data_IF_673048201168
#
_entry.id   IF_673048201168
#
_cell.length_a   1.000
_cell.length_b   1.000
_cell.length_c   1.000
_cell.angle_alpha   90.00
_cell.angle_beta   90.00
_cell.angle_gamma   90.00
#
_symmetry.space_group_name_H-M   'P 1'
#
loop_
_entity.id
_entity.type
_entity.pdbx_description
1 polymer ?
#
# COMPACT_ATOMS: atom_id res chain seq x y z
N UNK A 1 41.50 -64.12 -15.36
CA UNK A 1 42.19 -63.48 -15.75
C UNK A 1 41.69 -62.79 -16.93
N UNK A 2 40.22 -61.70 -16.62
CA UNK A 2 39.22 -61.17 -17.30
C UNK A 2 38.34 -60.27 -16.86
N UNK A 3 38.51 -60.29 -14.86
CA UNK A 3 38.02 -59.14 -14.65
C UNK A 3 38.80 -57.82 -14.74
N UNK A 4 39.82 -58.08 -14.81
CA UNK A 4 40.38 -56.86 -14.64
C UNK A 4 40.68 -56.02 -15.77
N UNK A 5 40.47 -56.51 -16.57
CA UNK A 5 40.35 -55.89 -17.92
C UNK A 5 39.28 -54.78 -18.27
N UNK A 6 37.82 -55.14 -17.73
CA UNK A 6 36.64 -54.46 -18.05
C UNK A 6 36.93 -52.90 -17.01
N UNK A 7 37.67 -53.25 -16.13
CA UNK A 7 37.56 -51.85 -14.92
C UNK A 7 38.16 -50.60 -16.02
N UNK A 8 39.84 -50.82 -16.70
CA UNK A 8 39.98 -49.52 -17.50
C UNK A 8 39.11 -49.06 -18.29
N UNK A 9 38.55 -50.30 -19.01
CA UNK A 9 37.33 -49.59 -19.95
C UNK A 9 36.36 -48.52 -19.82
N UNK A 10 36.28 -48.91 -18.70
CA UNK A 10 34.74 -47.83 -17.92
C UNK A 10 35.07 -46.86 -16.73
N UNK A 11 37.02 -46.94 -16.49
CA UNK A 11 36.97 -45.56 -15.61
C UNK A 11 36.88 -44.24 -16.19
N UNK A 12 36.99 -43.95 -17.28
CA UNK A 12 36.56 -42.81 -17.82
C UNK A 12 35.13 -42.58 -17.66
N UNK A 13 33.93 -43.12 -18.18
CA UNK A 13 33.14 -43.32 -17.68
C UNK A 13 32.17 -42.81 -16.90
N UNK A 14 33.29 -43.72 -15.50
CA UNK A 14 32.87 -43.79 -14.30
C UNK A 14 33.22 -42.06 -13.38
N UNK A 15 34.48 -41.38 -14.21
CA UNK A 15 34.68 -40.66 -13.88
C UNK A 15 34.11 -39.23 -15.03
N UNK A 16 33.25 -39.15 -15.62
CA UNK A 16 32.55 -38.64 -16.12
C UNK A 16 30.98 -38.76 -15.63
N UNK A 17 30.73 -39.64 -15.18
CA UNK A 17 29.37 -39.81 -14.13
C UNK A 17 29.25 -39.33 -12.88
N UNK A 18 30.42 -39.70 -12.42
CA UNK A 18 30.88 -38.91 -10.75
C UNK A 18 31.01 -36.90 -11.33
N UNK A 19 31.46 -36.60 -12.18
CA UNK A 19 31.77 -35.37 -12.52
C UNK A 19 29.83 -35.09 -13.32
N UNK A 20 29.62 -35.67 -13.51
CA UNK A 20 28.01 -35.34 -13.56
C UNK A 20 27.17 -35.66 -12.59
N UNK A 21 27.15 -36.15 -11.70
CA UNK A 21 26.55 -36.48 -10.31
C UNK A 21 27.05 -35.12 -9.61
N UNK A 22 28.23 -34.99 -9.36
CA UNK A 22 28.77 -33.44 -9.02
C UNK A 22 28.03 -32.22 -9.27
N UNK A 23 27.73 -31.99 -10.46
CA UNK A 23 27.49 -30.97 -11.50
C UNK A 23 26.51 -30.56 -10.59
N UNK A 24 24.92 -31.95 -11.15
CA UNK A 24 23.54 -31.77 -10.56
C UNK A 24 23.54 -31.41 -9.31
N UNK A 25 24.57 -31.73 -8.21
CA UNK A 25 24.48 -32.17 -6.95
C UNK A 25 24.49 -30.15 -6.58
N UNK A 26 25.85 -29.69 -7.30
CA UNK A 26 25.99 -28.24 -7.36
C UNK A 26 24.89 -27.22 -7.77
N UNK A 27 24.34 -27.98 -8.48
CA UNK A 27 23.26 -27.37 -9.34
C UNK A 27 21.69 -27.28 -7.84
N UNK A 28 21.43 -28.05 -7.61
CA UNK A 28 20.51 -28.41 -6.70
C UNK A 28 20.68 -28.04 -5.04
N UNK A 29 22.09 -27.49 -4.97
CA UNK A 29 22.70 -26.83 -3.80
C UNK A 29 23.10 -25.65 -3.90
N UNK A 30 22.94 -25.09 -5.43
CA UNK A 30 23.78 -23.62 -5.59
C UNK A 30 22.21 -22.67 -5.95
N UNK A 31 20.94 -23.25 -6.29
CA UNK A 31 19.80 -22.67 -6.39
C UNK A 31 19.43 -21.93 -4.94
N UNK A 32 19.25 -21.02 -4.53
CA UNK A 32 18.88 -20.66 -3.14
C UNK A 32 17.36 -21.33 -2.90
N UNK A 33 17.46 -22.10 -2.10
CA UNK A 33 15.86 -22.93 -1.53
C UNK A 33 15.48 -21.58 -0.64
N UNK A 34 13.88 -21.35 -0.86
CA UNK A 34 13.51 -20.28 -0.07
C UNK A 34 13.56 -19.22 -0.22
N UNK A 35 13.14 -18.30 -0.86
CA UNK A 35 12.47 -17.22 -0.52
C UNK A 35 11.44 -17.55 0.47
N UNK A 36 11.80 -17.71 1.90
CA UNK A 36 11.07 -17.43 2.38
C UNK A 36 10.54 -15.94 2.86
N UNK A 37 9.31 -15.56 2.77
CA UNK A 37 8.82 -14.44 3.26
C UNK A 37 9.22 -14.39 4.38
N UNK A 38 10.32 -13.31 4.84
CA UNK A 38 10.84 -12.80 6.13
C UNK A 38 9.42 -12.39 6.95
N UNK A 39 9.08 -13.14 7.75
CA UNK A 39 8.36 -12.61 8.86
C UNK A 39 8.20 -11.45 8.90
N UNK A 40 7.27 -10.89 8.46
CA UNK A 40 6.95 -9.59 8.57
C UNK A 40 6.95 -8.71 10.51
N UNK A 41 7.67 -8.45 10.92
CA UNK A 41 7.75 -8.00 12.52
C UNK A 41 7.77 -6.59 12.26
N UNK A 42 6.56 -6.04 13.35
CA UNK A 42 6.72 -4.62 13.44
C UNK A 42 7.15 -3.97 15.04
N UNK A 43 7.75 -3.09 14.55
CA UNK A 43 8.90 -2.25 15.71
C UNK A 43 8.33 -1.80 16.70
N UNK A 44 6.95 -1.17 16.88
CA UNK A 44 5.90 -0.51 17.65
C UNK A 44 4.30 -1.17 17.74
N UNK A 45 3.90 -1.04 18.60
CA UNK A 45 2.55 -0.81 18.64
C UNK A 45 1.57 -0.11 17.62
N UNK A 46 0.36 -0.77 17.31
CA UNK A 46 0.18 0.09 16.11
C UNK A 46 -1.13 1.55 16.90
N UNK A 47 -1.22 2.42 15.81
CA UNK A 47 -1.01 3.65 16.36
C UNK A 47 -2.32 3.98 15.73
N UNK A 48 -3.38 3.91 16.76
CA UNK A 48 -4.76 4.43 16.59
C UNK A 48 -4.73 6.46 16.72
N UNK A 49 -5.75 6.08 15.12
CA UNK A 49 -6.53 7.45 15.11
C UNK A 49 -7.59 7.68 15.15
N UNK A 50 -7.98 8.31 16.52
CA UNK A 50 -9.43 8.19 16.60
C UNK A 50 -10.34 8.93 15.43
N UNK A 51 -11.63 8.61 15.21
CA UNK A 51 -12.20 9.29 13.88
C UNK A 51 -14.16 9.04 14.45
N UNK A 52 -14.40 9.99 14.46
CA UNK A 52 -15.68 10.08 15.25
C UNK A 52 -16.96 9.85 14.05
N UNK A 53 -16.73 9.09 12.86
CA UNK A 53 -17.60 8.41 11.75
C UNK A 53 -16.84 7.97 11.25
N UNK A 54 -17.71 6.81 10.20
CA UNK A 54 -17.48 5.90 9.83
C UNK A 54 -16.14 6.14 8.40
N UNK A 55 -15.61 5.60 8.46
CA UNK A 55 -14.32 5.83 7.31
C UNK A 55 -14.37 4.81 5.71
N UNK A 56 -14.85 6.23 5.00
CA UNK A 56 -15.36 5.57 3.76
C UNK A 56 -14.49 4.68 3.01
N UNK A 57 -13.14 5.54 2.78
CA UNK A 57 -12.05 5.21 1.88
C UNK A 57 -10.40 6.38 2.26
N UNK A 58 -9.31 5.90 2.52
CA UNK A 58 -8.40 6.48 2.46
C UNK A 58 -7.09 6.83 1.94
N UNK A 59 -6.65 7.51 1.33
CA UNK A 59 -5.82 7.91 0.62
C UNK A 59 -4.59 7.98 1.11
N UNK A 60 -3.19 8.17 0.71
CA UNK A 60 -1.54 8.05 1.86
C UNK A 60 -0.74 8.85 0.88
N UNK A 61 -0.09 9.83 0.85
CA UNK A 61 0.47 11.10 -0.10
C UNK A 61 0.85 12.11 0.93
N UNK A 62 2.32 12.64 0.76
CA UNK A 62 2.70 13.90 0.93
C UNK A 62 1.30 14.99 0.47
N UNK A 63 0.61 15.61 1.09
CA UNK A 63 -0.69 16.37 0.81
C UNK A 63 -0.04 17.59 0.91
N UNK A 64 0.77 18.35 1.98
CA UNK A 64 0.78 19.51 2.40
C UNK A 64 2.53 20.08 1.84
N UNK A 65 3.25 19.15 0.99
CA UNK A 65 4.47 18.89 0.45
C UNK A 65 5.56 19.40 1.52
N UNK A 66 5.59 19.21 2.45
CA UNK A 66 6.42 19.02 3.48
C UNK A 66 7.61 17.39 3.97
N UNK A 67 7.51 16.47 2.59
CA UNK A 67 8.14 15.81 2.83
C UNK A 67 7.39 14.11 3.52
N UNK A 68 6.74 14.14 3.91
CA UNK A 68 6.14 13.47 5.12
C UNK A 68 4.76 12.82 4.48
N UNK A 69 4.72 11.80 4.35
CA UNK A 69 3.45 11.02 3.97
C UNK A 69 2.21 11.11 5.07
N UNK A 70 1.11 12.15 4.79
CA UNK A 70 0.13 12.25 5.16
C UNK A 70 -1.31 11.42 4.77
N UNK A 71 -2.15 11.41 5.43
CA UNK A 71 -3.68 10.80 5.49
C UNK A 71 -4.49 11.43 4.87
N UNK A 72 -5.49 11.30 3.60
CA UNK A 72 -7.13 12.07 3.09
C UNK A 72 -7.65 10.55 3.05
N UNK A 73 -8.89 11.01 4.17
CA UNK A 73 -10.30 9.96 3.81
C UNK A 73 -10.98 10.72 3.76
N UNK A 74 -12.20 10.03 3.48
CA UNK A 74 -13.62 10.43 3.64
C UNK A 74 -14.20 9.67 4.68
N UNK A 75 -14.71 10.57 5.27
CA UNK A 75 -15.62 10.35 6.57
C UNK A 75 -16.93 10.56 5.70
N UNK A 76 -17.84 9.37 6.56
CA UNK A 76 -19.61 9.37 6.31
C UNK A 76 -20.17 9.53 8.13
N UNK A 77 -20.85 11.17 7.95
CA UNK A 77 -21.32 11.03 8.81
C UNK A 77 -22.59 10.36 8.71
N UNK A 78 -23.12 9.26 8.59
CA UNK A 78 -24.13 8.87 9.01
C UNK A 78 -24.95 8.92 10.19
N UNK A 79 -25.45 10.49 10.12
CA UNK A 79 -26.63 10.69 10.56
C UNK A 79 -27.97 10.43 10.35
N UNK A 80 -28.26 9.40 11.19
CA UNK A 80 -29.33 8.24 10.86
C UNK A 80 -30.30 8.68 10.58
N UNK A 81 -30.78 10.27 10.34
CA UNK A 81 -31.74 10.49 9.38
C UNK A 81 -31.95 10.11 7.84
N UNK A 82 -33.00 9.53 7.17
CA UNK A 82 -32.88 8.95 6.20
C UNK A 82 -32.43 10.42 5.30
N UNK A 83 -31.31 10.20 4.32
CA UNK A 83 -31.24 11.32 3.15
C UNK A 83 -30.26 12.76 3.66
N UNK A 84 -29.66 12.48 4.94
CA UNK A 84 -28.43 13.34 5.14
C UNK A 84 -27.30 12.72 5.44
N UNK A 85 -26.86 11.74 4.97
CA UNK A 85 -25.63 11.30 5.36
C UNK A 85 -24.58 12.18 4.10
N UNK A 86 -24.14 13.43 5.11
CA UNK A 86 -23.34 13.94 5.00
C UNK A 86 -21.58 13.33 4.88
N UNK A 87 -20.98 13.41 3.54
CA UNK A 87 -19.29 13.04 3.99
C UNK A 87 -18.57 14.12 3.90
N UNK A 88 -17.28 14.09 4.65
CA UNK A 88 -16.05 15.13 4.88
C UNK A 88 -15.02 14.49 4.17
N UNK A 89 -13.89 15.06 4.03
CA UNK A 89 -12.80 14.95 3.80
C UNK A 89 -12.25 15.52 4.95
N UNK A 90 -11.38 14.33 5.38
CA UNK A 90 -10.30 14.91 6.65
C UNK A 90 -9.14 14.79 5.87
N UNK A 91 -7.97 15.66 6.24
CA UNK A 91 -6.80 15.21 5.84
C UNK A 91 -5.65 15.16 7.73
N UNK A 92 -5.37 14.55 7.85
CA UNK A 92 -4.64 13.99 8.66
C UNK A 92 -3.08 14.42 8.17
N UNK A 93 -2.82 15.44 9.04
CA UNK A 93 -1.05 15.89 8.50
C UNK A 93 0.02 15.10 9.40
N UNK A 94 0.77 14.34 8.80
CA UNK A 94 1.74 14.04 9.56
C UNK A 94 2.78 14.68 10.07
N UNK A 95 2.78 14.56 11.21
CA UNK A 95 3.51 14.94 12.24
C UNK A 95 4.81 14.50 12.93
N UNK A 96 5.25 13.75 12.46
CA UNK A 96 6.08 12.34 12.63
C UNK A 96 7.34 12.97 12.91
N UNK A 97 8.08 12.42 13.86
CA UNK A 97 9.72 12.68 13.50
C UNK A 97 10.45 11.62 13.86
N UNK A 98 11.75 11.43 13.84
CA UNK A 98 13.00 9.67 13.75
C UNK A 98 11.78 8.67 14.88
N UNK A 99 11.45 9.39 16.43
CA UNK A 99 11.28 9.01 17.54
C UNK A 99 9.44 8.58 17.56
N UNK A 100 9.11 8.92 16.77
CA UNK A 100 7.17 8.85 17.08
C UNK A 100 6.75 9.14 15.84
N UNK A 101 5.79 8.46 15.20
CA UNK A 101 4.87 8.78 14.26
C UNK A 101 3.34 9.20 15.01
N UNK A 102 3.11 10.26 14.57
CA UNK A 102 2.34 11.26 14.90
C UNK A 102 1.07 12.08 13.89
N UNK A 103 0.08 12.24 14.23
CA UNK A 103 -1.05 13.32 12.73
C UNK A 103 -1.53 13.98 14.04
N UNK A 104 -1.85 15.30 13.44
CA UNK A 104 -2.90 16.28 13.74
C UNK A 104 -3.73 15.92 14.28
N UNK A 105 -4.61 16.64 15.00
CA UNK A 105 -6.03 16.68 15.90
C UNK A 105 -6.81 17.58 15.08
N UNK A 106 -6.42 18.86 14.81
CA UNK A 106 -6.98 19.92 14.15
C UNK A 106 -6.83 19.75 12.81
N UNK A 107 -8.60 19.25 12.38
CA UNK A 107 -8.82 18.47 10.86
C UNK A 107 -9.04 19.66 9.94
N UNK A 108 -8.62 19.95 8.91
CA UNK A 108 -9.17 20.33 7.92
C UNK A 108 -10.53 19.44 7.27
N UNK A 109 -11.76 20.01 7.20
CA UNK A 109 -13.19 19.21 7.11
C UNK A 109 -13.56 19.94 5.24
N UNK A 110 -13.52 19.37 4.67
CA UNK A 110 -14.48 20.11 3.34
C UNK A 110 -15.86 19.30 3.12
N UNK A 111 -16.79 19.55 3.15
CA UNK A 111 -17.98 18.90 2.52
C UNK A 111 -18.04 18.68 1.41
N UNK A 112 -18.27 17.59 0.30
CA UNK A 112 -18.28 16.90 -0.52
C UNK A 112 -19.64 16.62 -0.83
N UNK A 113 -20.87 17.10 -0.01
CA UNK A 113 -22.39 16.62 -0.56
C UNK A 113 -22.72 14.99 -0.07
N UNK A 114 -23.14 13.84 -0.90
CA UNK A 114 -23.20 12.73 -0.06
C UNK A 114 -23.57 11.91 -1.01
N UNK A 115 -22.96 10.56 -0.91
CA UNK A 115 -23.03 9.15 -0.52
C UNK A 115 -21.51 8.82 -1.49
N UNK A 116 -20.83 9.99 -1.08
CA UNK A 116 -19.23 9.70 -1.62
C UNK A 116 -18.60 8.87 -0.84
N UNK A 117 -17.83 7.62 -1.93
CA UNK A 117 -16.93 6.84 -1.08
C UNK A 117 -15.87 7.15 -1.18
N UNK A 118 -15.27 7.66 -2.31
CA UNK A 118 -14.19 7.67 -2.89
C UNK A 118 -13.18 9.21 -3.06
N UNK A 119 -12.08 8.82 -2.66
CA UNK A 119 -10.97 10.12 -3.00
C UNK A 119 -10.14 9.31 -3.48
N UNK A 120 -9.68 10.94 -4.61
CA UNK A 120 -8.08 10.69 -5.58
C UNK A 120 -7.37 11.71 -4.96
N UNK A 121 -6.56 11.54 -4.90
CA UNK A 121 -5.11 13.02 -4.68
C UNK A 121 -4.66 12.81 -6.02
N UNK A 122 -4.63 14.01 -7.06
CA UNK A 122 -3.81 14.48 -8.29
C UNK A 122 -3.47 15.62 -8.17
N UNK A 123 -2.38 16.27 -8.28
CA UNK A 123 -1.95 17.38 -9.19
C UNK A 123 -2.77 18.20 -10.23
N UNK A 124 -4.04 18.42 -10.26
CA UNK A 124 -5.11 19.09 -11.17
C UNK A 124 -4.56 20.24 -11.76
N UNK A 125 -3.85 21.20 -11.11
CA UNK A 125 -3.58 22.69 -11.05
C UNK A 125 -2.35 23.05 -11.56
N UNK A 126 -1.86 21.35 -11.70
CA UNK A 126 -0.31 21.91 -12.56
C UNK A 126 0.70 22.75 -11.87
N UNK A 127 0.64 22.60 -10.19
CA UNK A 127 1.50 23.74 -9.41
C UNK A 127 2.52 22.33 -8.62
N UNK A 128 1.79 21.30 -8.74
CA UNK A 128 3.55 20.09 -7.92
C UNK A 128 2.29 20.18 -7.03
N UNK A 129 1.37 20.48 -6.36
CA UNK A 129 -0.02 20.51 -5.15
C UNK A 129 -0.45 19.09 -5.07
N UNK A 130 -1.28 18.68 -4.83
CA UNK A 130 -2.26 17.62 -4.04
C UNK A 130 -3.10 18.24 -4.21
N UNK A 131 -3.97 18.31 -5.25
CA UNK A 131 -5.44 18.50 -5.26
C UNK A 131 -6.33 17.63 -4.83
N UNK A 132 -7.57 17.54 -4.36
CA UNK A 132 -8.82 16.49 -4.15
C UNK A 132 -9.67 16.13 -5.29
N UNK A 133 -9.75 15.20 -5.53
CA UNK A 133 -10.87 14.49 -6.43
C UNK A 133 -11.66 13.72 -5.68
N UNK A 134 -13.40 13.82 -6.14
CA UNK A 134 -14.28 13.25 -5.30
C UNK A 134 -15.47 12.89 -6.16
N UNK A 135 -16.25 12.22 -5.30
CA UNK A 135 -17.44 12.05 -6.10
C UNK A 135 -18.14 11.66 -5.53
N UNK A 136 -19.57 12.76 -5.61
CA UNK A 136 -20.72 12.26 -4.93
C UNK A 136 -22.08 12.09 -5.55
N UNK A 137 -22.80 11.30 -5.17
CA UNK A 137 -23.96 10.77 -6.46
C UNK A 137 -25.30 11.51 -6.09
N UNK A 138 -26.37 11.40 -6.79
CA UNK A 138 -27.65 12.48 -6.55
C UNK A 138 -28.28 11.77 -5.17
N UNK A 139 -28.48 13.11 -5.00
CA UNK A 139 -29.49 12.63 -3.96
C UNK A 139 -31.21 13.15 -4.53
N UNK A 140 -31.91 13.33 -3.31
CA UNK A 140 -33.56 14.15 -3.80
C UNK A 140 -33.52 15.18 -4.17
N UNK A 141 -32.46 16.22 -3.86
CA UNK A 141 -32.45 17.55 -4.11
C UNK A 141 -31.05 17.88 -4.27
N UNK A 142 -30.48 16.89 -4.84
CA UNK A 142 -28.84 17.32 -5.73
C UNK A 142 -28.32 16.26 -6.93
N UNK A 143 -27.73 17.05 -8.10
CA UNK A 143 -27.45 16.12 -9.23
C UNK A 143 -25.74 15.56 -7.98
N UNK A 144 -25.70 14.39 -8.83
CA UNK A 144 -24.40 13.56 -8.25
C UNK A 144 -23.30 14.21 -9.40
N UNK A 145 -22.31 14.50 -9.30
CA UNK A 145 -20.96 15.48 -9.65
C UNK A 145 -19.67 14.73 -9.10
N UNK A 146 -18.25 15.28 -10.42
CA UNK A 146 -16.91 14.67 -9.89
C UNK A 146 -16.40 15.81 -8.64
N UNK A 147 -16.17 16.33 -8.14
CA UNK A 147 -15.91 17.35 -7.12
C UNK A 147 -14.52 17.64 -6.78
N UNK A 148 -13.59 18.50 -8.07
CA UNK A 148 -12.38 19.07 -7.93
C UNK A 148 -12.31 19.88 -6.81
N UNK A 149 -11.33 19.74 -5.58
CA UNK A 149 -10.80 20.59 -4.96
C UNK A 149 -9.42 21.06 -4.59
N UNK A 150 -9.15 22.24 -5.88
CA UNK A 150 -7.83 22.67 -5.90
C UNK A 150 -7.24 23.29 -4.62
N UNK A 151 -5.99 23.14 -4.43
CA UNK A 151 -5.23 23.85 -3.33
C UNK A 151 -5.07 24.90 -3.83
N UNK A 152 -4.69 26.28 -3.12
CA UNK A 152 -4.13 27.31 -3.10
C UNK A 152 -2.48 27.29 -3.14
#
# INVERSE_FOLDING_TARGET
MAIYILEDKYESEIATMKKYTLIMFIMYFTVPVSAQMDHVTFLRPPIRIPIEYYLGHIQVQDFDGDGKTDLVGVLIDDNRSPGSSYQRVRIWRNLSNHDEIRFNERVHRFSIGRDSRIVILADMSGDNRQDIVCINQPGRDSDGAIIVLVRD
#
